data_IF_774428710997
#
_entry.id   IF_774428710997
#
_cell.length_a   1.000
_cell.length_b   1.000
_cell.length_c   1.000
_cell.angle_alpha   90.00
_cell.angle_beta   90.00
_cell.angle_gamma   90.00
#
_symmetry.space_group_name_H-M   'P 1'
#
loop_
_entity.id
_entity.type
_entity.pdbx_description
1 polymer ?
#
# COMPACT_ATOMS: atom_id res chain seq x y z
N UNK A 1 4.39 7.37 38.51
CA UNK A 1 4.39 6.00 37.71
C UNK A 1 4.58 6.62 35.99
N UNK A 2 5.36 5.95 35.43
CA UNK A 2 5.77 6.36 33.94
C UNK A 2 5.38 5.73 32.98
N UNK A 3 4.20 5.65 32.42
CA UNK A 3 3.38 4.77 31.71
C UNK A 3 4.25 3.40 30.92
N UNK A 4 3.75 2.05 31.32
CA UNK A 4 4.31 1.37 30.97
C UNK A 4 4.69 1.13 28.96
N UNK A 5 5.53 0.89 28.47
CA UNK A 5 5.87 0.99 27.30
C UNK A 5 4.80 -0.10 26.62
N UNK A 6 3.99 -1.10 27.10
CA UNK A 6 2.86 -1.75 26.56
C UNK A 6 1.82 -0.84 26.37
N UNK A 7 1.55 0.06 27.06
CA UNK A 7 0.30 1.06 26.75
C UNK A 7 -0.07 1.49 25.23
N UNK A 8 1.27 1.73 24.72
CA UNK A 8 1.43 1.90 23.08
C UNK A 8 1.17 1.12 21.92
N UNK A 9 0.82 -0.42 22.67
CA UNK A 9 0.46 -1.59 21.73
C UNK A 9 -1.06 -0.95 22.18
N UNK A 10 -1.23 -0.45 21.03
CA UNK A 10 -2.70 -0.18 21.12
C UNK A 10 -3.92 -0.48 19.68
N UNK A 11 -4.80 -1.16 19.55
CA UNK A 11 -5.53 -1.52 18.99
C UNK A 11 -5.15 -0.80 17.19
N UNK A 12 -4.70 -1.17 15.84
CA UNK A 12 -4.51 -0.63 15.27
C UNK A 12 -5.60 -0.20 14.35
N UNK A 13 -5.56 1.14 13.96
CA UNK A 13 -6.50 1.45 13.44
C UNK A 13 -6.18 1.86 12.21
N UNK A 14 -7.17 2.60 10.90
CA UNK A 14 -7.18 2.47 9.12
C UNK A 14 -7.09 4.19 9.35
N UNK A 15 -5.55 4.45 8.90
CA UNK A 15 -5.20 6.22 8.59
C UNK A 15 -6.40 6.74 7.69
N UNK A 16 -7.16 7.25 8.21
CA UNK A 16 -8.66 7.86 7.43
C UNK A 16 -9.37 7.20 7.03
N UNK A 17 -10.92 7.10 6.73
CA UNK A 17 -11.64 6.04 6.10
C UNK A 17 -11.09 5.96 4.33
N UNK A 18 -9.72 4.82 4.24
CA UNK A 18 -9.91 4.35 3.41
C UNK A 18 -11.20 3.47 2.41
N UNK A 19 -11.64 4.31 1.26
CA UNK A 19 -12.73 2.82 0.61
C UNK A 19 -12.31 1.53 0.79
N UNK A 20 -12.79 0.39 1.29
CA UNK A 20 -12.77 -0.82 1.05
C UNK A 20 -12.42 -1.00 -0.56
N UNK A 21 -11.66 -2.15 -0.62
CA UNK A 21 -11.25 -2.79 -2.05
C UNK A 21 -13.35 -3.24 -2.59
N UNK A 22 -14.05 -3.73 -1.28
CA UNK A 22 -15.73 -3.90 -1.94
C UNK A 22 -15.83 -2.82 -2.11
N UNK A 23 -15.98 -1.41 -1.77
CA UNK A 23 -16.25 -0.36 -2.33
C UNK A 23 -15.91 -0.25 -4.19
N UNK A 24 -14.59 -0.23 -4.24
CA UNK A 24 -14.51 -0.60 -5.61
C UNK A 24 -15.34 -1.23 -6.46
N UNK A 25 -15.17 -2.25 -5.65
CA UNK A 25 -15.63 -3.59 -6.88
C UNK A 25 -17.18 -3.11 -6.63
N UNK A 26 -18.17 -2.63 -5.37
CA UNK A 26 -19.35 -2.18 -5.61
C UNK A 26 -19.67 -1.29 -6.88
N UNK A 27 -18.57 0.21 -7.25
CA UNK A 27 -19.32 0.95 -8.02
C UNK A 27 -18.81 0.56 -9.56
N UNK A 28 -18.19 -0.73 -9.52
CA UNK A 28 -17.66 -1.47 -10.73
C UNK A 28 -19.06 -2.32 -11.78
N UNK A 29 -19.51 -2.87 -9.89
CA UNK A 29 -21.18 -3.22 -10.61
C UNK A 29 -22.22 -2.22 -10.97
N UNK A 30 -22.16 -1.06 -10.63
CA UNK A 30 -23.09 0.14 -10.92
C UNK A 30 -23.09 0.01 -12.55
N UNK A 31 -22.22 -0.21 -13.53
CA UNK A 31 -21.95 -0.16 -14.73
C UNK A 31 -22.79 -1.58 -15.11
N UNK A 32 -23.37 -2.08 -14.44
CA UNK A 32 -24.40 -3.00 -14.82
C UNK A 32 -25.47 -2.91 -15.15
N UNK A 33 -25.75 -2.06 -15.29
CA UNK A 33 -27.11 -1.69 -15.49
C UNK A 33 -27.55 -1.12 -16.81
N UNK A 34 -27.28 -0.11 -17.70
CA UNK A 34 -27.18 -0.06 -18.99
C UNK A 34 -26.30 -0.19 -19.77
N UNK A 35 -24.46 -0.35 -18.97
CA UNK A 35 -23.42 -0.71 -19.82
C UNK A 35 -23.08 -2.02 -19.87
N UNK A 36 -24.16 -2.32 -19.13
CA UNK A 36 -24.06 -4.50 -19.17
C UNK A 36 -24.25 -5.32 -20.71
N UNK A 37 -25.06 -4.28 -21.60
CA UNK A 37 -25.55 -4.51 -22.84
C UNK A 37 -24.08 -4.32 -23.98
N UNK A 38 -23.91 -3.18 -23.67
CA UNK A 38 -22.71 -3.09 -24.27
C UNK A 38 -21.15 -3.60 -23.69
N UNK A 39 -21.11 -3.98 -22.69
CA UNK A 39 -20.05 -4.64 -21.63
C UNK A 39 -20.18 -6.25 -22.59
N UNK A 40 -21.29 -6.38 -22.36
CA UNK A 40 -21.44 -7.88 -23.16
C UNK A 40 -21.22 -7.75 -24.58
N UNK A 41 -22.01 -7.01 -25.20
CA UNK A 41 -21.09 -6.77 -26.79
C UNK A 41 -19.72 -6.92 -26.71
N UNK A 42 -18.93 -5.78 -25.87
CA UNK A 42 -17.44 -5.80 -26.08
C UNK A 42 -16.95 -6.85 -25.48
N UNK A 43 -17.21 -7.86 -24.32
CA UNK A 43 -17.15 -9.28 -24.21
C UNK A 43 -16.77 -10.59 -25.15
N UNK A 44 -18.01 -10.20 -25.79
CA UNK A 44 -18.33 -10.99 -27.20
C UNK A 44 -17.48 -10.41 -28.40
N UNK A 45 -16.80 -9.39 -28.36
CA UNK A 45 -16.09 -9.00 -29.82
C UNK A 45 -14.44 -9.08 -29.03
N UNK A 46 -14.45 -8.93 -27.97
CA UNK A 46 -12.90 -8.71 -27.44
C UNK A 46 -12.55 -9.70 -26.51
N UNK A 47 -13.52 -10.62 -25.76
CA UNK A 47 -13.51 -11.82 -25.32
C UNK A 47 -12.77 -11.55 -23.52
N UNK A 48 -13.36 -10.29 -23.04
CA UNK A 48 -12.90 -9.71 -21.68
C UNK A 48 -13.63 -8.77 -21.62
N UNK A 49 -14.70 -8.76 -20.10
CA UNK A 49 -15.24 -7.69 -19.84
C UNK A 49 -14.37 -6.91 -19.13
N UNK A 50 -14.08 -5.47 -19.69
CA UNK A 50 -13.00 -4.62 -18.63
C UNK A 50 -13.46 -4.17 -17.67
N UNK A 51 -14.32 -4.22 -17.09
CA UNK A 51 -15.20 -3.79 -15.57
C UNK A 51 -14.97 -5.25 -14.72
N UNK A 52 -14.64 -6.09 -15.10
CA UNK A 52 -14.42 -7.86 -13.96
C UNK A 52 -12.80 -7.66 -14.01
N UNK A 53 -12.32 -7.40 -15.09
CA UNK A 53 -10.77 -7.57 -15.42
C UNK A 53 -10.54 -6.46 -14.50
N UNK A 54 -10.68 -5.43 -14.75
CA UNK A 54 -10.69 -4.50 -13.81
C UNK A 54 -10.59 -4.25 -12.39
N UNK A 55 -11.63 -5.38 -11.90
CA UNK A 55 -11.96 -5.33 -10.80
C UNK A 55 -11.16 -6.35 -9.87
N UNK A 56 -10.80 -7.27 -10.86
CA UNK A 56 -10.04 -8.68 -10.39
C UNK A 56 -8.83 -7.77 -10.18
N UNK A 57 -8.37 -6.58 -10.53
CA UNK A 57 -6.71 -6.11 -10.77
C UNK A 57 -6.64 -5.60 -9.68
N UNK A 58 -7.97 -4.92 -9.18
CA UNK A 58 -7.70 -3.83 -8.17
C UNK A 58 -8.44 -4.47 -6.55
N UNK A 59 -9.01 -5.72 -6.26
CA UNK A 59 -9.78 -6.31 -5.72
C UNK A 59 -8.63 -6.33 -4.24
N UNK A 60 -7.93 -6.06 -4.11
CA UNK A 60 -6.32 -5.93 -3.15
C UNK A 60 -7.02 -5.59 -1.74
N UNK A 61 -6.88 -5.98 -0.75
CA UNK A 61 -7.23 -5.66 0.88
C UNK A 61 -6.07 -4.45 0.97
N UNK A 62 -6.70 -3.25 0.31
CA UNK A 62 -5.52 -2.13 1.03
C UNK A 62 -5.64 -1.75 2.09
N UNK A 63 -6.95 -2.41 2.71
CA UNK A 63 -7.36 -1.90 4.15
C UNK A 63 -6.05 -2.34 5.48
N UNK A 64 -6.23 -3.59 4.85
CA UNK A 64 -5.57 -4.80 5.70
C UNK A 64 -4.00 -4.28 5.67
N UNK A 65 -3.78 -3.41 4.45
CA UNK A 65 -2.21 -2.77 4.58
C UNK A 65 -1.85 -1.67 5.35
N UNK A 66 -3.48 -0.48 5.20
CA UNK A 66 -3.11 0.40 6.14
C UNK A 66 -3.06 -0.03 8.16
N UNK A 67 -4.02 -0.63 7.75
CA UNK A 67 -3.75 -1.57 9.41
C UNK A 67 -2.45 -1.72 10.06
N UNK A 68 -1.81 -2.75 8.51
CA UNK A 68 -0.32 -3.38 8.90
C UNK A 68 0.55 -1.80 9.08
N UNK A 69 0.45 -1.62 8.66
CA UNK A 69 1.19 0.09 8.54
C UNK A 69 1.27 0.64 10.16
N UNK A 70 -0.34 1.25 10.63
CA UNK A 70 -0.23 1.66 11.92
C UNK A 70 -0.58 0.49 13.44
N UNK A 71 -0.16 -0.39 13.16
CA UNK A 71 0.38 -1.88 13.56
C UNK A 71 1.79 -1.65 14.09
N UNK A 72 2.91 -1.33 13.12
CA UNK A 72 3.95 -0.95 13.02
C UNK A 72 4.49 0.32 13.11
N UNK A 73 3.61 1.06 13.52
CA UNK A 73 3.74 2.62 13.63
C UNK A 73 3.93 2.23 15.57
N UNK A 74 2.51 1.70 15.67
CA UNK A 74 2.75 1.99 17.86
C UNK A 74 3.72 0.64 18.08
N UNK A 75 4.40 -0.39 17.24
CA UNK A 75 5.25 -1.36 17.55
C UNK A 75 6.31 -0.12 17.66
N UNK A 76 6.55 0.50 17.05
CA UNK A 76 7.86 1.84 17.19
C UNK A 76 8.06 2.30 18.25
N UNK A 77 6.80 2.72 18.65
CA UNK A 77 6.35 3.35 19.54
C UNK A 77 7.02 2.68 21.18
N UNK A 78 6.33 1.73 21.07
CA UNK A 78 6.61 0.98 21.77
C UNK A 78 8.21 0.01 22.23
N UNK A 79 8.94 0.41 20.74
CA UNK A 79 10.68 0.22 21.01
C UNK A 79 11.45 1.72 21.54
N UNK A 80 11.08 2.57 21.18
CA UNK A 80 10.72 4.29 21.57
C UNK A 80 10.96 4.15 23.38
N UNK A 81 9.98 3.52 23.38
CA UNK A 81 9.41 3.94 25.16
C UNK A 81 9.87 2.50 25.85
N UNK A 82 10.04 1.36 25.51
CA UNK A 82 11.09 0.20 25.74
C UNK A 82 12.43 0.85 26.17
N UNK A 83 13.25 0.77 25.10
CA UNK A 83 14.32 2.05 25.03
C UNK A 83 14.98 2.75 25.96
N UNK A 84 13.74 3.71 26.00
CA UNK A 84 13.80 4.63 27.33
C UNK A 84 14.15 4.26 28.61
N UNK A 85 13.04 2.98 29.12
CA UNK A 85 12.65 2.64 30.42
C UNK A 85 13.69 1.89 30.93
N UNK A 86 14.97 0.89 29.99
CA UNK A 86 15.82 0.32 29.82
C UNK A 86 17.00 1.79 30.28
N UNK A 87 17.15 2.26 29.46
CA UNK A 87 17.91 3.80 29.91
C UNK A 87 18.01 4.12 31.11
N UNK A 88 16.37 4.85 31.72
CA UNK A 88 15.84 5.57 32.79
C UNK A 88 16.65 3.96 34.32
N UNK A 89 16.21 3.04 33.94
CA UNK A 89 16.23 2.01 35.42
C UNK A 89 17.64 1.46 34.98
N UNK A 90 18.41 1.36 33.94
CA UNK A 90 20.16 1.11 34.54
C UNK A 90 20.71 2.39 35.09
N UNK A 91 20.08 3.39 34.54
CA UNK A 91 20.40 4.93 35.24
C UNK A 91 20.56 4.90 36.41
N UNK A 92 19.35 4.56 37.27
CA UNK A 92 18.59 4.46 38.66
C UNK A 92 19.49 3.66 39.58
N UNK A 93 19.63 1.91 38.84
CA UNK A 93 20.36 0.86 39.28
C UNK A 93 22.14 1.16 39.60
N UNK A 94 22.40 2.01 38.73
CA UNK A 94 23.87 2.48 38.44
C UNK A 94 24.00 3.86 39.79
N UNK A 95 23.21 4.13 40.18
CA UNK A 95 23.14 5.42 41.08
C UNK A 95 23.89 4.90 42.28
N UNK A 96 23.81 3.27 42.70
CA UNK A 96 24.09 3.40 43.66
C UNK A 96 25.33 2.24 44.02
N UNK A 97 25.37 1.59 42.58
CA UNK A 97 26.06 0.84 42.13
C UNK A 97 27.40 0.88 41.62
N UNK A 98 28.83 1.17 42.29
CA UNK A 98 30.11 1.51 41.92
C UNK A 98 30.95 0.02 41.63
N UNK A 99 31.44 -0.10 40.66
CA UNK A 99 32.84 -0.25 40.15
C UNK A 99 33.07 -1.29 39.05
N UNK A 100 34.40 -1.94 38.80
CA UNK A 100 33.95 -2.74 37.06
C UNK A 100 32.75 -3.42 36.89
N UNK A 101 32.25 -4.21 37.47
CA UNK A 101 30.98 -4.92 37.30
C UNK A 101 30.22 -3.67 37.39
N UNK A 102 29.76 -2.38 37.50
CA UNK A 102 28.63 -1.76 37.14
C UNK A 102 29.27 -0.72 35.93
N UNK A 103 29.97 -0.24 35.61
CA UNK A 103 30.82 0.20 34.22
C UNK A 103 30.56 -1.06 33.30
N UNK A 104 30.63 -2.66 33.58
CA UNK A 104 30.37 -3.20 32.65
C UNK A 104 29.05 -3.46 32.34
N UNK A 105 28.30 -3.39 33.61
CA UNK A 105 27.12 -3.83 33.61
C UNK A 105 25.74 -1.84 33.00
N UNK A 106 26.28 -1.61 32.76
CA UNK A 106 26.13 0.18 32.26
C UNK A 106 26.62 0.24 30.58
N UNK A 107 27.45 -0.29 30.34
CA UNK A 107 27.97 -0.63 28.83
C UNK A 107 27.27 -1.34 28.22
N UNK A 108 26.73 -2.66 28.55
CA UNK A 108 25.73 -3.79 28.29
C UNK A 108 24.60 -3.00 28.06
N UNK A 109 23.75 -2.02 29.52
CA UNK A 109 22.11 -1.89 29.00
C UNK A 109 22.64 -0.61 27.98
N UNK A 110 23.24 0.24 27.94
CA UNK A 110 23.56 1.19 26.94
C UNK A 110 23.46 0.39 25.67
N UNK A 111 24.12 -0.28 25.62
CA UNK A 111 24.70 -1.11 23.94
C UNK A 111 23.24 -1.37 23.94
N UNK A 112 22.40 -2.44 24.37
CA UNK A 112 21.26 -3.33 24.79
C UNK A 112 19.82 -2.05 24.35
N UNK A 113 19.46 -0.74 24.70
CA UNK A 113 18.84 0.26 24.82
C UNK A 113 19.10 0.86 22.76
N UNK A 114 20.41 1.10 23.00
CA UNK A 114 20.67 1.85 21.73
C UNK A 114 20.50 0.65 20.22
N UNK A 115 20.36 -0.62 20.29
CA UNK A 115 20.32 -1.94 19.45
C UNK A 115 18.32 -1.81 19.47
N UNK A 116 17.98 -1.40 20.97
CA UNK A 116 16.63 -1.83 20.60
C UNK A 116 15.83 0.02 19.42
N UNK A 117 16.62 0.61 19.87
CA UNK A 117 16.09 1.74 19.27
C UNK A 117 16.73 2.27 17.93
N UNK A 118 17.48 1.79 17.26
CA UNK A 118 17.99 0.73 16.13
C UNK A 118 17.78 0.57 15.26
N UNK A 119 16.35 -0.16 16.08
CA UNK A 119 14.98 -0.70 14.76
C UNK A 119 14.23 -0.04 14.63
N UNK A 120 13.88 1.42 15.08
CA UNK A 120 13.08 2.07 15.25
C UNK A 120 12.69 2.14 14.01
N UNK A 121 13.75 3.17 13.31
CA UNK A 121 13.81 3.98 11.92
C UNK A 121 13.45 2.94 10.85
N UNK A 122 13.88 1.54 10.49
CA UNK A 122 13.56 0.75 9.90
C UNK A 122 12.12 0.45 9.96
N UNK A 123 11.77 0.28 11.10
CA UNK A 123 10.34 -0.26 10.65
C UNK A 123 9.33 0.81 10.62
N UNK A 124 9.20 2.09 11.15
CA UNK A 124 8.92 3.30 11.08
C UNK A 124 9.15 3.95 9.29
N UNK A 125 9.97 3.33 8.51
CA UNK A 125 10.34 3.38 6.78
C UNK A 125 9.06 2.55 6.17
N UNK A 126 9.14 1.65 6.92
CA UNK A 126 8.58 -0.04 6.13
C UNK A 126 6.97 0.68 6.33
N UNK A 127 6.70 0.94 8.04
CA UNK A 127 5.14 1.86 8.39
C UNK A 127 4.36 2.62 7.28
N UNK A 128 5.31 3.77 7.15
CA UNK A 128 5.19 4.96 5.95
C UNK A 128 5.19 4.30 4.20
N UNK A 129 5.71 3.31 3.97
CA UNK A 129 5.74 2.99 2.63
C UNK A 129 4.82 1.90 2.80
N UNK A 130 4.00 1.00 3.67
CA UNK A 130 2.91 0.14 3.74
C UNK A 130 1.59 1.48 3.49
N UNK A 131 1.49 2.34 3.77
CA UNK A 131 0.24 3.63 3.73
C UNK A 131 0.59 4.39 2.59
N UNK A 132 1.89 4.88 2.10
CA UNK A 132 1.62 5.55 0.83
C UNK A 132 1.27 4.34 -0.21
N UNK A 133 1.96 2.66 -0.31
CA UNK A 133 1.22 1.98 -0.81
C UNK A 133 -0.48 1.62 -1.00
N UNK A 134 -0.49 1.98 0.02
CA UNK A 134 -1.84 1.72 0.19
C UNK A 134 -2.62 2.57 -0.34
N UNK A 135 -2.33 4.32 -0.09
CA UNK A 135 -3.45 5.22 -0.89
C UNK A 135 -2.49 5.59 -2.51
N UNK A 136 -1.57 4.97 -2.87
CA UNK A 136 -1.13 5.39 -3.94
C UNK A 136 -1.91 4.13 -4.72
N UNK A 137 -2.09 2.88 -4.55
CA UNK A 137 -2.88 1.80 -4.94
C UNK A 137 -4.35 2.24 -5.03
N UNK A 138 -5.37 2.50 -4.01
CA UNK A 138 -6.42 3.51 -4.05
C UNK A 138 -6.81 4.38 -4.52
N UNK A 139 -6.13 5.82 -5.27
CA UNK A 139 -5.89 6.51 -5.85
C UNK A 139 -6.10 5.61 -7.57
N UNK A 140 -5.09 5.10 -7.91
CA UNK A 140 -4.96 4.27 -8.86
C UNK A 140 -6.13 3.85 -9.27
N UNK A 141 -6.83 2.53 -8.35
CA UNK A 141 -7.80 2.60 -8.52
C UNK A 141 -9.06 2.87 -9.26
N UNK A 142 -8.94 4.55 -8.66
CA UNK A 142 -10.32 5.48 -8.74
C UNK A 142 -9.85 6.49 -9.75
N UNK A 143 -8.73 6.13 -10.18
CA UNK A 143 -8.54 6.82 -11.55
C UNK A 143 -8.67 6.08 -12.72
N UNK A 144 -8.82 4.67 -12.41
CA UNK A 144 -8.77 3.75 -13.43
C UNK A 144 -10.26 3.35 -13.46
N UNK A 145 -11.02 3.28 -12.46
CA UNK A 145 -12.18 3.09 -12.63
C UNK A 145 -13.09 4.63 -13.09
N UNK A 146 -12.35 5.74 -13.36
CA UNK A 146 -13.20 6.75 -14.01
C UNK A 146 -12.48 7.11 -15.08
N UNK A 147 -11.33 5.86 -15.97
CA UNK A 147 -10.76 5.97 -17.19
C UNK A 147 -12.09 5.10 -17.71
N UNK A 148 -11.97 3.99 -17.20
CA UNK A 148 -13.42 3.34 -17.34
C UNK A 148 -14.63 3.41 -18.08
N UNK A 149 -15.60 4.89 -16.87
CA UNK A 149 -16.54 5.55 -17.12
C UNK A 149 -16.07 6.28 -18.80
N UNK A 150 -15.01 6.95 -19.37
CA UNK A 150 -14.71 7.52 -20.02
C UNK A 150 -14.62 6.79 -21.54
N UNK A 151 -14.24 5.48 -21.13
CA UNK A 151 -14.23 4.48 -22.36
C UNK A 151 -15.54 4.38 -22.64
N UNK A 152 -16.43 3.55 -22.10
CA UNK A 152 -17.99 3.53 -22.09
C UNK A 152 -18.48 4.76 -22.19
N UNK A 153 -18.63 5.55 -22.23
CA UNK A 153 -18.96 6.82 -22.96
C UNK A 153 -19.04 6.93 -24.37
N UNK A 154 -17.21 6.72 -24.82
CA UNK A 154 -16.82 6.30 -26.00
C UNK A 154 -17.46 5.83 -26.90
N UNK A 155 -17.74 4.35 -26.13
CA UNK A 155 -18.66 3.44 -26.58
C UNK A 155 -20.00 3.36 -26.58
N UNK A 156 -20.57 4.39 -25.93
CA UNK A 156 -22.29 4.27 -26.35
C UNK A 156 -22.08 5.19 -27.38
N UNK A 157 -21.21 6.97 -27.50
CA UNK A 157 -21.32 7.15 -28.94
C UNK A 157 -21.07 6.68 -30.35
N UNK A 158 -19.93 5.53 -30.29
CA UNK A 158 -19.81 4.55 -31.08
C UNK A 158 -20.84 4.05 -31.61
N UNK A 159 -21.73 3.21 -30.77
CA UNK A 159 -22.97 2.60 -31.11
C UNK A 159 -23.95 3.71 -31.26
N UNK A 160 -24.29 4.93 -31.09
CA UNK A 160 -24.57 5.65 -31.44
C UNK A 160 -24.83 6.09 -33.24
N UNK A 161 -23.02 5.99 -33.00
CA UNK A 161 -22.94 6.78 -34.86
C UNK A 161 -22.70 5.56 -35.54
N UNK A 162 -22.80 3.96 -34.86
CA UNK A 162 -22.93 2.85 -35.76
C UNK A 162 -23.98 2.96 -36.08
N UNK A 163 -25.40 3.00 -35.37
CA UNK A 163 -26.58 3.17 -35.72
C UNK A 163 -27.38 3.86 -37.01
N UNK A 164 -26.76 5.11 -36.42
CA UNK A 164 -26.88 6.53 -37.26
C UNK A 164 -26.22 5.73 -38.57
N UNK A 165 -24.97 5.38 -38.91
CA UNK A 165 -24.68 5.18 -39.93
C UNK A 165 -25.58 3.74 -40.71
N UNK A 166 -25.51 2.69 -39.86
CA UNK A 166 -26.71 1.80 -40.69
C UNK A 166 -27.74 2.16 -41.23
N UNK A 167 -28.66 3.27 -40.42
CA UNK A 167 -29.64 4.08 -40.86
C UNK A 167 -29.87 4.72 -41.87
N UNK A 168 -28.70 5.61 -42.46
CA UNK A 168 -28.27 6.45 -43.46
C UNK A 168 -27.54 5.69 -44.78
N UNK A 169 -27.54 4.19 -44.60
CA UNK A 169 -26.49 3.90 -45.52
C UNK A 169 -26.94 3.71 -46.88
N UNK A 170 -28.47 3.99 -46.81
CA UNK A 170 -29.30 4.21 -48.43
C UNK A 170 -28.76 5.53 -49.15
N UNK A 171 -28.07 6.21 -48.64
CA UNK A 171 -27.33 7.48 -48.72
C UNK A 171 -25.83 7.31 -48.97
N UNK A 172 -25.79 7.56 -50.44
CA UNK A 172 -24.58 7.48 -51.09
C UNK A 172 -23.02 7.75 -49.90
N UNK A 173 -23.41 8.82 -49.67
CA UNK A 173 -22.26 9.63 -48.63
C UNK A 173 -22.60 9.16 -47.15
N UNK A 174 -23.55 8.67 -46.44
CA UNK A 174 -23.35 8.65 -45.29
C UNK A 174 -22.45 7.18 -44.65
N UNK A 175 -21.84 6.17 -45.58
CA UNK A 175 -21.32 5.07 -45.06
C UNK A 175 -19.82 5.60 -44.73
N UNK A 176 -19.28 6.21 -45.62
CA UNK A 176 -17.77 6.76 -45.90
C UNK A 176 -17.08 8.29 -44.56
N UNK A 177 -18.22 8.93 -44.28
CA UNK A 177 -17.78 9.76 -43.10
C UNK A 177 -18.17 8.89 -41.79
N UNK A 178 -19.44 8.06 -41.62
CA UNK A 178 -18.99 7.68 -40.79
C UNK A 178 -18.45 6.60 -39.96
N UNK A 179 -17.71 5.75 -41.08
CA UNK A 179 -16.67 4.98 -40.37
C UNK A 179 -15.32 5.96 -40.33
N UNK A 180 -15.26 6.89 -40.58
CA UNK A 180 -13.89 7.55 -40.29
C UNK A 180 -14.05 8.13 -38.59
N UNK A 181 -15.18 8.84 -38.18
CA UNK A 181 -15.34 9.29 -36.91
C UNK A 181 -15.38 7.63 -36.10
N UNK A 182 -15.99 6.75 -36.48
CA UNK A 182 -16.16 5.81 -35.50
C UNK A 182 -14.45 5.37 -35.01
N UNK A 183 -13.89 5.39 -36.38
CA UNK A 183 -12.56 4.72 -35.97
C UNK A 183 -11.41 5.71 -35.54
N UNK A 184 -11.83 7.26 -35.31
CA UNK A 184 -11.08 7.75 -34.44
C UNK A 184 -11.58 8.17 -32.66
N UNK A 185 -13.03 7.64 -32.53
CA UNK A 185 -13.18 7.22 -31.02
C UNK A 185 -12.85 5.85 -30.56
N UNK A 186 -12.78 4.84 -31.73
CA UNK A 186 -12.19 3.76 -31.54
C UNK A 186 -10.78 4.13 -30.94
N UNK A 187 -9.86 4.58 -31.48
CA UNK A 187 -8.58 4.99 -31.46
C UNK A 187 -7.90 5.68 -30.13
N UNK A 188 -9.18 6.77 -29.82
CA UNK A 188 -9.43 7.36 -28.55
C UNK A 188 -9.38 6.42 -27.43
N UNK A 189 -10.39 5.44 -27.38
CA UNK A 189 -10.68 4.54 -26.52
C UNK A 189 -9.81 3.74 -26.16
N UNK A 190 -8.98 3.36 -27.20
CA UNK A 190 -7.36 2.48 -26.65
C UNK A 190 -6.67 3.59 -26.16
N UNK A 191 -6.09 4.46 -26.32
CA UNK A 191 -5.72 5.75 -25.55
C UNK A 191 -6.06 5.55 -24.13
N UNK A 192 -7.14 5.69 -24.04
CA UNK A 192 -7.81 5.44 -22.68
C UNK A 192 -7.26 4.34 -21.89
N UNK A 193 -7.63 2.77 -22.71
CA UNK A 193 -7.11 2.10 -21.99
C UNK A 193 -5.71 1.66 -21.38
N UNK A 194 -4.79 2.32 -22.69
CA UNK A 194 -3.87 2.19 -22.43
C UNK A 194 -3.40 2.81 -21.00
N UNK A 195 -3.83 4.13 -21.02
CA UNK A 195 -4.03 4.53 -19.33
C UNK A 195 -4.34 4.03 -18.23
N UNK A 196 -5.02 3.17 -18.25
CA UNK A 196 -6.24 2.56 -17.31
C UNK A 196 -5.02 1.40 -17.32
N UNK A 197 -4.47 0.41 -17.86
CA UNK A 197 -3.22 -0.30 -17.90
C UNK A 197 -1.99 0.04 -17.36
N UNK A 198 -1.87 2.03 -17.48
CA UNK A 198 -0.71 1.83 -17.06
C UNK A 198 -0.73 2.86 -15.15
N UNK A 199 -2.14 2.63 -14.51
CA UNK A 199 -2.39 2.81 -13.25
C UNK A 199 -2.22 1.86 -12.83
N UNK A 200 -2.73 0.72 -13.21
CA UNK A 200 -2.65 -0.91 -12.94
C UNK A 200 -1.26 -0.86 -12.05
N UNK A 201 -0.53 -0.51 -13.62
CA UNK A 201 0.85 -1.06 -13.73
C UNK A 201 1.93 -0.19 -12.80
N UNK A 202 1.52 0.84 -12.38
CA UNK A 202 2.17 1.41 -11.43
C UNK A 202 1.49 1.27 -9.96
N UNK A 203 0.58 0.59 -9.62
CA UNK A 203 -0.27 0.11 -8.63
C UNK A 203 1.06 -1.61 -7.98
N UNK A 204 1.27 -2.18 -9.35
CA UNK A 204 1.94 -3.33 -9.03
C UNK A 204 3.36 -3.17 -8.77
N UNK A 205 4.28 -2.18 -9.66
CA UNK A 205 5.33 -1.46 -9.60
C UNK A 205 5.39 -1.05 -7.93
N UNK A 206 4.61 -0.27 -7.56
CA UNK A 206 4.62 0.33 -6.14
C UNK A 206 4.63 -1.06 -4.87
N UNK A 207 3.59 -1.82 -5.22
CA UNK A 207 4.05 -3.40 -4.45
C UNK A 207 5.09 -4.06 -4.50
N UNK A 208 6.26 -4.11 -5.79
CA UNK A 208 7.15 -5.03 -6.13
C UNK A 208 7.82 -3.95 -5.23
N UNK A 209 7.68 -2.62 -4.99
CA UNK A 209 8.76 -1.64 -4.11
C UNK A 209 9.39 -1.72 -3.00
N UNK A 210 7.58 -1.55 -2.59
CA UNK A 210 7.40 -2.29 -1.07
C UNK A 210 7.77 -3.48 -0.70
N UNK A 211 8.28 -4.84 -1.37
CA UNK A 211 8.59 -5.86 -1.01
C UNK A 211 10.17 -5.64 -1.14
N UNK A 212 10.85 -5.05 -2.47
CA UNK A 212 12.32 -4.61 -2.09
C UNK A 212 12.92 -4.06 -1.13
N UNK A 213 12.22 -2.99 -0.48
CA UNK A 213 12.45 -2.16 0.56
C UNK A 213 12.47 -2.60 1.78
N UNK A 214 11.47 -3.90 2.31
CA UNK A 214 11.07 -4.47 3.27
C UNK A 214 12.23 -5.20 3.23
N UNK A 215 12.18 -6.30 1.75
CA UNK A 215 13.47 -7.39 1.65
C UNK A 215 14.99 -6.76 2.22
N UNK A 216 15.37 -5.20 1.62
CA UNK A 216 16.28 -4.43 1.58
C UNK A 216 16.44 -4.41 3.44
N UNK A 217 15.54 -3.87 4.25
CA UNK A 217 15.81 -3.55 5.43
C UNK A 217 15.82 -4.71 6.12
N UNK A 218 15.20 -6.06 6.01
CA UNK A 218 15.13 -7.11 6.76
C UNK A 218 17.03 -7.22 7.18
N UNK A 219 17.75 -7.34 5.61
CA UNK A 219 18.79 -7.19 6.09
C UNK A 219 19.66 -6.46 6.84
N UNK A 220 18.90 -5.08 7.26
CA UNK A 220 19.71 -4.34 8.21
C UNK A 220 19.28 -4.48 9.70
N UNK A 221 17.84 -5.06 9.97
CA UNK A 221 17.63 -5.86 11.04
C UNK A 221 18.23 -7.45 11.49
N UNK A 222 19.46 -6.92 12.68
CA UNK A 222 20.11 -8.38 13.16
C UNK A 222 19.16 -8.68 14.72
N UNK A 223 19.35 -9.31 14.59
CA UNK A 223 18.31 -10.39 15.99
C UNK A 223 19.16 -9.33 17.34
N UNK A 224 18.13 -9.38 18.34
CA UNK A 224 18.75 -8.99 19.23
C UNK A 224 19.58 -10.40 19.91
N UNK A 225 19.61 -11.56 19.60
CA UNK A 225 20.22 -13.09 20.17
C UNK A 225 22.02 -12.14 19.94
N UNK A 226 22.33 -10.90 19.03
CA UNK A 226 24.00 -11.03 18.82
C UNK A 226 24.43 -10.16 20.07
N UNK A 227 23.41 -9.94 20.98
CA UNK A 227 23.75 -8.78 22.35
C UNK A 227 24.31 -9.86 23.11
N UNK A 228 26.07 -10.12 23.01
CA UNK A 228 26.56 -11.02 24.14
C UNK A 228 26.27 -10.60 25.75
N UNK A 229 26.16 -11.31 26.37
CA UNK A 229 25.97 -11.39 27.73
C UNK A 229 27.60 -10.76 28.08
N UNK A 230 27.45 -9.60 29.34
CA UNK A 230 28.98 -9.10 30.31
C UNK A 230 29.66 -10.87 29.89
N UNK A 231 30.77 -10.85 29.85
CA UNK A 231 31.74 -12.10 29.84
C UNK A 231 32.29 -11.97 30.63
N UNK A 232 32.67 -12.41 31.68
CA UNK A 232 33.14 -12.56 33.10
C UNK A 232 32.63 -12.53 34.69
N UNK A 233 33.29 -12.74 35.72
CA UNK A 233 32.93 -13.64 36.96
C UNK A 233 32.85 -11.48 37.42
N UNK A 234 31.91 -11.66 38.45
CA UNK A 234 32.00 -10.70 39.45
C UNK A 234 32.93 -9.88 40.03
N UNK A 235 33.54 -9.01 39.51
CA UNK A 235 34.78 -8.28 39.88
C UNK A 235 34.26 -6.75 40.29
N UNK A 236 34.20 -6.84 41.90
CA UNK A 236 34.47 -5.67 42.70
C UNK A 236 35.71 -4.96 42.67
N UNK A 237 35.71 -3.37 42.91
CA UNK A 237 36.98 -2.41 43.19
C UNK A 237 37.55 -3.46 44.23
N UNK A 238 38.70 -4.16 43.81
CA UNK A 238 40.33 -4.75 45.14
C UNK A 238 40.49 -3.65 45.22
N UNK A 239 39.68 -3.43 46.93
CA UNK A 239 40.28 -2.46 47.61
C UNK A 239 41.95 -2.38 47.62
#
# INVERSE_FOLDING_TARGET
>A
MTASPAAKLVAPTTAEPMPKAVDITLSLTDFVSPSHWLLWAIDKICGVNPAEWLAKQLAGDWESISKFSSALEHVSEFYTAYAKDVRDGSGAMLKSWEGNAADACGTYFKSFADSIDKQVAPIKTVAGECQSTAFGAWSSAKAAVSGLEAVLDLAVMIAIEAAASAATSWTIVGPSVGMALIMAQIGLAIQKWLKIIGYVGLTVAAVFGLIGLISGLLGSIHGLDAQPFPKGAYDNKVI
#
